data_IF_080105384624
#
_entry.id   IF_080105384624
#
_cell.length_a   1.000
_cell.length_b   1.000
_cell.length_c   1.000
_cell.angle_alpha   90.00
_cell.angle_beta   90.00
_cell.angle_gamma   90.00
#
_symmetry.space_group_name_H-M   'P 1'
#
loop_
_entity.id
_entity.type
_entity.pdbx_description
1 polymer ?
#
# COMPACT_ATOMS: atom_id res chain seq x y z
N UNK A 1 -28.38 -11.63 -9.81
CA UNK A 1 -27.92 -12.44 -10.99
C UNK A 1 -26.75 -12.70 -10.97
N UNK A 2 -25.90 -14.36 -11.11
CA UNK A 2 -24.75 -14.86 -10.68
C UNK A 2 -23.56 -14.25 -12.25
N UNK A 3 -24.80 -14.55 -13.39
CA UNK A 3 -23.08 -14.89 -14.31
C UNK A 3 -22.40 -13.56 -14.62
N UNK A 4 -21.26 -14.28 -14.97
CA UNK A 4 -20.37 -13.16 -15.60
C UNK A 4 -20.48 -12.88 -16.63
N UNK A 5 -20.13 -10.86 -16.98
CA UNK A 5 -20.60 -10.56 -18.25
C UNK A 5 -19.10 -10.39 -18.71
N UNK A 6 -19.12 -10.30 -20.08
CA UNK A 6 -17.34 -10.43 -20.67
C UNK A 6 -18.08 -9.17 -21.18
N UNK A 7 -16.86 -8.22 -21.80
CA UNK A 7 -16.77 -7.18 -22.47
C UNK A 7 -16.31 -7.72 -24.21
N UNK A 8 -16.41 -6.42 -24.99
CA UNK A 8 -16.10 -6.82 -26.17
C UNK A 8 -14.91 -7.32 -26.48
N UNK A 9 -13.67 -7.42 -25.63
CA UNK A 9 -12.88 -7.93 -25.72
C UNK A 9 -12.42 -9.43 -25.11
N UNK A 10 -13.44 -10.51 -24.92
CA UNK A 10 -13.65 -11.42 -23.87
C UNK A 10 -12.81 -11.20 -22.91
N UNK A 11 -12.95 -9.94 -22.17
CA UNK A 11 -12.54 -9.57 -20.79
C UNK A 11 -13.56 -10.00 -19.62
N UNK A 12 -13.62 -9.84 -18.17
CA UNK A 12 -14.31 -10.00 -17.38
C UNK A 12 -13.56 -8.23 -16.70
N UNK A 13 -14.36 -7.50 -16.50
CA UNK A 13 -14.40 -6.48 -15.83
C UNK A 13 -15.41 -6.10 -15.03
N UNK A 14 -15.11 -4.72 -14.21
CA UNK A 14 -15.78 -4.41 -13.03
C UNK A 14 -17.24 -3.85 -13.62
N UNK A 15 -16.93 -2.74 -14.32
CA UNK A 15 -17.69 -2.13 -15.24
C UNK A 15 -18.97 -2.82 -15.94
N UNK A 16 -18.80 -3.73 -16.51
CA UNK A 16 -19.79 -4.34 -17.41
C UNK A 16 -20.36 -5.85 -16.44
N UNK A 17 -20.24 -5.99 -15.10
CA UNK A 17 -20.75 -6.98 -14.59
C UNK A 17 -22.17 -6.35 -13.95
N UNK A 18 -23.00 -7.29 -13.99
CA UNK A 18 -24.23 -7.03 -13.35
C UNK A 18 -23.96 -6.50 -11.40
N UNK A 19 -25.12 -5.56 -11.75
CA UNK A 19 -25.23 -4.34 -10.33
C UNK A 19 -24.60 -5.50 -8.84
N UNK A 20 -25.20 -6.32 -8.83
CA UNK A 20 -24.95 -7.33 -7.71
C UNK A 20 -23.54 -7.32 -7.53
N UNK A 21 -22.50 -8.63 -8.57
CA UNK A 21 -21.43 -8.50 -8.60
C UNK A 21 -20.42 -7.51 -8.86
N UNK A 22 -20.89 -6.21 -9.08
CA UNK A 22 -20.34 -5.02 -9.09
C UNK A 22 -20.24 -3.90 -7.24
N UNK A 23 -21.49 -4.56 -6.95
CA UNK A 23 -21.54 -4.22 -5.36
C UNK A 23 -20.39 -4.90 -4.46
N UNK A 24 -20.01 -6.29 -4.90
CA UNK A 24 -19.59 -7.50 -4.39
C UNK A 24 -17.69 -6.87 -4.63
N UNK A 25 -17.76 -6.71 -5.46
CA UNK A 25 -16.61 -6.29 -6.30
C UNK A 25 -15.92 -4.68 -5.66
N UNK A 26 -17.06 -4.24 -5.58
CA UNK A 26 -16.44 -2.80 -4.90
C UNK A 26 -15.69 -3.00 -3.72
N UNK A 27 -17.22 -3.16 -2.53
CA UNK A 27 -16.53 -3.80 -0.75
C UNK A 27 -15.32 -4.55 -1.23
N UNK A 28 -15.00 -5.63 -1.84
CA UNK A 28 -13.77 -5.62 -1.95
C UNK A 28 -12.86 -5.42 -2.41
N UNK A 29 -13.13 -4.60 -3.12
CA UNK A 29 -11.73 -3.47 -3.46
C UNK A 29 -11.52 -2.96 -2.27
N UNK A 30 -12.27 -1.96 -1.44
CA UNK A 30 -12.11 -1.31 -0.55
C UNK A 30 -11.69 -2.23 0.55
N UNK A 31 -12.10 -3.55 0.99
CA UNK A 31 -11.49 -3.99 1.71
C UNK A 31 -9.85 -4.62 1.89
N UNK A 32 -9.67 -5.16 0.28
CA UNK A 32 -8.14 -5.41 0.19
C UNK A 32 -7.31 -3.87 0.26
N UNK A 33 -7.81 -2.21 -0.38
CA UNK A 33 -7.05 -1.85 -0.10
C UNK A 33 -6.79 -1.00 2.13
N UNK A 34 -7.88 -1.58 2.56
CA UNK A 34 -7.70 -1.81 3.64
C UNK A 34 -6.68 -2.78 3.94
N UNK A 35 -6.58 -3.66 4.12
CA UNK A 35 -5.58 -4.85 4.28
C UNK A 35 -4.13 -4.33 3.29
N UNK A 36 -3.99 -4.05 2.41
CA UNK A 36 -2.71 -3.54 1.65
C UNK A 36 -2.03 -2.28 2.43
N UNK A 37 -2.92 -1.52 2.62
CA UNK A 37 -2.54 -0.39 3.46
C UNK A 37 -2.33 -0.41 5.19
N UNK A 38 -3.12 -0.97 5.58
CA UNK A 38 -3.08 -0.81 7.14
C UNK A 38 -2.13 -2.66 7.67
N UNK A 39 -2.20 -3.35 6.62
CA UNK A 39 -1.27 -4.46 7.18
C UNK A 39 -0.27 -5.36 6.47
N UNK A 40 -0.20 -5.63 5.18
CA UNK A 40 0.51 -6.00 4.48
C UNK A 40 0.47 -5.41 2.82
N UNK A 41 1.46 -4.41 2.51
CA UNK A 41 1.26 -3.50 1.47
C UNK A 41 1.85 -4.81 0.08
N UNK A 42 2.89 -5.90 0.80
CA UNK A 42 3.44 -7.19 -0.58
C UNK A 42 3.06 -8.26 -0.06
N UNK A 43 1.92 -8.88 -0.26
CA UNK A 43 1.87 -10.39 -0.31
C UNK A 43 2.00 -10.96 -0.73
N UNK A 44 2.72 -12.38 -0.72
CA UNK A 44 3.42 -13.01 -1.19
C UNK A 44 2.90 -13.22 -2.47
N UNK A 45 4.40 -13.92 -3.02
CA UNK A 45 4.05 -14.04 -4.82
C UNK A 45 3.31 -15.24 -4.74
N UNK A 46 1.77 -15.74 -4.79
CA UNK A 46 1.26 -16.75 -4.70
C UNK A 46 0.16 -16.54 -3.54
N UNK A 47 -0.05 -15.84 -2.31
CA UNK A 47 -0.83 -15.61 -2.20
C UNK A 47 -1.81 -14.56 -2.18
N UNK A 48 -1.45 -13.53 -3.20
CA UNK A 48 -2.26 -12.49 -3.04
C UNK A 48 -3.85 -12.52 -4.29
N UNK A 49 -3.22 -14.00 -4.72
CA UNK A 49 -4.54 -13.84 -5.31
C UNK A 49 -5.51 -14.41 -4.30
N UNK A 50 -4.95 -14.78 -3.14
CA UNK A 50 -6.15 -15.70 -2.67
C UNK A 50 -6.51 -14.63 -1.34
N UNK A 51 -5.65 -13.93 -1.07
CA UNK A 51 -6.09 -12.20 -0.29
C UNK A 51 -7.15 -11.73 -1.35
N UNK A 52 -7.66 -11.70 -2.29
CA UNK A 52 -7.97 -11.05 -3.06
C UNK A 52 -9.61 -11.64 -3.42
N UNK A 53 -9.30 -12.97 -3.66
CA UNK A 53 -10.56 -13.92 -3.42
C UNK A 53 -11.36 -13.67 -1.95
N UNK A 54 -10.46 -14.01 -1.13
CA UNK A 54 -11.10 -13.72 0.71
C UNK A 54 -11.77 -12.72 0.78
N UNK A 55 -11.42 -11.53 -0.18
CA UNK A 55 -11.96 -10.09 0.41
C UNK A 55 -13.56 -10.44 -0.38
N UNK A 56 -13.67 -11.08 -1.46
CA UNK A 56 -14.53 -11.22 -2.62
C UNK A 56 -15.25 -12.36 -1.30
N UNK A 57 -15.40 -13.08 -0.74
CA UNK A 57 -15.71 -13.68 -0.19
C UNK A 57 -16.35 -13.06 1.30
N UNK A 58 -15.73 -12.09 1.79
CA UNK A 58 -15.91 -11.30 2.93
C UNK A 58 -16.68 -10.24 2.76
N UNK A 59 -16.44 -9.78 1.41
CA UNK A 59 -17.74 -9.07 0.75
C UNK A 59 -19.26 -9.31 0.77
N UNK A 60 -19.27 -10.58 -0.20
CA UNK A 60 -20.48 -11.34 -0.44
C UNK A 60 -21.09 -11.96 0.95
N UNK A 61 -20.06 -12.10 2.28
CA UNK A 61 -20.92 -12.62 3.23
C UNK A 61 -21.52 -11.10 3.86
N UNK A 62 -20.54 -9.54 4.13
CA UNK A 62 -21.08 -8.85 5.26
C UNK A 62 -22.03 -8.08 4.31
N UNK A 63 -22.37 -8.43 2.49
CA UNK A 63 -23.54 -7.38 2.28
C UNK A 63 -25.17 -8.19 2.41
N UNK A 64 -24.70 -9.90 3.04
CA UNK A 64 -25.90 -10.47 3.62
C UNK A 64 -26.68 -11.26 2.46
N UNK A 65 -27.59 -11.88 2.82
CA UNK A 65 -29.10 -12.86 2.74
C UNK A 65 -28.99 -12.84 0.98
N UNK A 66 -29.37 -11.81 0.62
CA UNK A 66 -29.61 -11.77 -1.26
C UNK A 66 -28.23 -11.90 -2.05
N UNK A 67 -26.97 -11.76 -1.31
CA UNK A 67 -26.05 -11.67 -2.13
C UNK A 67 -25.02 -13.73 -1.81
N UNK A 68 -26.01 -14.44 -0.78
CA UNK A 68 -25.77 -15.96 -0.92
C UNK A 68 -25.48 -16.81 -2.23
N UNK A 69 -26.23 -16.54 -3.24
CA UNK A 69 -26.06 -16.72 -4.50
C UNK A 69 -25.15 -16.90 -4.93
N UNK A 70 -24.34 -15.46 -5.24
CA UNK A 70 -22.43 -15.52 -5.56
C UNK A 70 -21.20 -15.78 -4.67
N UNK A 71 -21.80 -15.25 -3.18
CA UNK A 71 -21.10 -16.30 -2.21
C UNK A 71 -20.75 -17.85 -2.26
N UNK A 72 -21.89 -18.89 -2.42
CA UNK A 72 -22.15 -20.10 -2.56
C UNK A 72 -20.93 -20.21 -3.73
N UNK A 73 -20.90 -19.33 -4.79
CA UNK A 73 -19.71 -19.71 -5.61
C UNK A 73 -18.31 -19.20 -5.84
N UNK A 74 -18.22 -18.32 -4.98
CA UNK A 74 -17.14 -18.25 -4.42
C UNK A 74 -16.46 -19.35 -3.84
N UNK A 75 -17.29 -19.91 -2.98
CA UNK A 75 -16.64 -20.61 -1.64
C UNK A 75 -16.59 -22.37 -2.24
N UNK A 76 -17.52 -22.52 -3.82
CA UNK A 76 -17.19 -23.97 -4.44
C UNK A 76 -15.87 -23.56 -5.19
N UNK A 77 -14.97 -24.80 -5.09
CA UNK A 77 -13.96 -25.51 -5.31
C UNK A 77 -13.89 -25.81 -6.58
N UNK A 78 -15.30 -26.48 -7.32
CA UNK A 78 -15.45 -26.21 -8.70
C UNK A 78 -15.33 -24.96 -9.33
N UNK A 79 -16.13 -24.19 -8.90
CA UNK A 79 -16.09 -23.03 -9.67
C UNK A 79 -15.15 -21.96 -10.14
N UNK A 80 -14.10 -22.21 -10.64
CA UNK A 80 -12.57 -22.31 -10.79
C UNK A 80 -12.79 -21.19 -11.30
N UNK A 81 -13.58 -21.36 -12.42
CA UNK A 81 -13.64 -19.82 -13.69
C UNK A 81 -14.30 -18.43 -13.33
N UNK A 82 -15.19 -18.98 -12.08
CA UNK A 82 -16.12 -17.65 -11.59
C UNK A 82 -14.91 -17.13 -10.16
N UNK A 83 -14.58 -17.96 -9.94
CA UNK A 83 -13.60 -18.02 -8.16
C UNK A 83 -12.58 -16.62 -8.93
N UNK A 84 -11.64 -17.60 -9.91
CA UNK A 84 -10.83 -16.67 -10.65
C UNK A 84 -11.00 -14.96 -11.42
N UNK A 85 -11.97 -15.08 -11.79
CA UNK A 85 -12.25 -13.94 -12.46
C UNK A 85 -12.61 -12.84 -11.63
N UNK A 86 -13.57 -12.88 -10.65
CA UNK A 86 -13.42 -12.08 -9.66
C UNK A 86 -12.30 -11.63 -8.71
N UNK A 87 -11.59 -12.61 -8.26
CA UNK A 87 -10.26 -12.51 -7.66
C UNK A 87 -8.88 -11.52 -8.84
N UNK A 88 -9.15 -12.10 -9.57
CA UNK A 88 -8.26 -10.91 -11.29
C UNK A 88 -8.68 -9.57 -10.77
N UNK A 89 -9.75 -9.35 -11.07
CA UNK A 89 -10.28 -7.85 -10.75
C UNK A 89 -9.99 -7.27 -9.50
N UNK A 90 -10.00 -7.90 -8.24
CA UNK A 90 -9.81 -6.83 -7.01
C UNK A 90 -7.96 -7.02 -7.18
N UNK A 91 -7.72 -8.26 -7.68
CA UNK A 91 -6.03 -8.36 -7.68
C UNK A 91 -5.66 -6.92 -8.05
N UNK A 92 -5.79 -6.97 -9.85
CA UNK A 92 -5.57 -6.37 -10.41
C UNK A 92 -5.48 -4.54 -9.67
N UNK A 93 -6.49 -4.18 -8.70
CA UNK A 93 -6.23 -2.80 -8.66
C UNK A 93 -5.59 -2.82 -6.95
N UNK A 94 -4.84 -4.08 -6.70
CA UNK A 94 -3.53 -4.00 -5.85
C UNK A 94 -3.02 -3.18 -6.71
N UNK A 95 -2.22 -3.24 -7.91
CA UNK A 95 -1.16 -2.92 -8.98
C UNK A 95 -1.16 -1.49 -8.58
N UNK A 96 -2.50 -1.24 -9.03
CA UNK A 96 -2.98 0.14 -9.71
C UNK A 96 -2.69 0.92 -8.50
N UNK A 97 -3.28 0.59 -7.39
CA UNK A 97 -3.30 1.22 -6.04
C UNK A 97 -1.92 1.30 -5.63
N UNK A 98 -0.74 0.56 -5.47
CA UNK A 98 0.86 0.53 -5.20
C UNK A 98 1.18 1.15 -6.57
N UNK A 99 0.87 1.44 -7.83
CA UNK A 99 1.02 2.74 -9.30
C UNK A 99 1.07 3.66 -8.83
N UNK A 100 -0.01 4.23 -7.87
CA UNK A 100 -0.95 5.11 -7.49
C UNK A 100 0.42 6.05 -6.78
N UNK A 101 0.47 4.85 -5.50
CA UNK A 101 1.83 5.39 -4.14
C UNK A 101 3.02 5.81 -4.76
N UNK A 102 3.42 4.90 -5.64
CA UNK A 102 4.87 4.69 -6.28
C UNK A 102 4.96 6.70 -7.03
N UNK A 103 3.96 6.56 -7.70
CA UNK A 103 3.90 8.12 -8.59
C UNK A 103 4.22 9.21 -7.71
N UNK A 104 3.34 9.03 -6.50
CA UNK A 104 3.26 10.52 -5.68
C UNK A 104 4.77 9.85 -4.65
N UNK A 105 5.31 9.04 -4.73
CA UNK A 105 6.71 9.01 -4.01
C UNK A 105 7.70 9.27 -4.88
N UNK A 106 7.60 9.08 -6.47
CA UNK A 106 8.81 9.62 -6.85
C UNK A 106 8.48 11.28 -6.76
N UNK A 107 7.47 11.70 -7.34
CA UNK A 107 7.47 13.51 -7.33
C UNK A 107 8.22 14.03 -6.40
N UNK A 108 7.78 13.03 -4.91
CA UNK A 108 8.18 13.49 -3.42
C UNK A 108 10.02 13.52 -3.48
N UNK A 109 10.24 12.77 -3.60
CA UNK A 109 11.78 12.32 -3.62
C UNK A 109 12.73 13.15 -4.24
N UNK A 110 12.31 13.76 -5.21
CA UNK A 110 13.16 14.46 -5.92
C UNK A 110 13.40 15.69 -5.40
N UNK A 111 12.48 16.53 -5.17
CA UNK A 111 12.04 17.67 -4.45
C UNK A 111 13.06 17.75 -2.96
N UNK A 112 12.88 16.66 -2.06
CA UNK A 112 13.34 16.57 -0.78
C UNK A 112 14.57 16.25 -0.44
N UNK A 113 15.17 14.85 -1.41
CA UNK A 113 16.51 14.57 -1.40
C UNK A 113 17.53 15.43 -2.76
N UNK A 114 16.70 16.78 -3.60
CA UNK A 114 17.76 17.20 -4.45
C UNK A 114 18.16 16.21 -5.70
N UNK A 115 17.57 14.96 -6.22
CA UNK A 115 17.66 14.11 -6.94
C UNK A 115 17.80 14.47 -8.22
N UNK A 116 18.42 14.08 -9.20
CA UNK A 116 18.90 14.27 -10.83
C UNK A 116 19.89 13.65 -11.07
N UNK A 117 19.86 13.64 -12.90
CA UNK A 117 20.99 12.99 -13.39
C UNK A 117 22.45 12.95 -12.78
N UNK A 118 22.74 11.74 -13.12
CA UNK A 118 24.25 11.49 -12.55
C UNK A 118 24.79 11.56 -11.43
N UNK A 119 24.17 11.16 -10.22
CA UNK A 119 24.44 11.25 -8.37
C UNK A 119 24.26 9.68 -8.24
N UNK A 120 24.50 9.26 -8.92
CA UNK A 120 24.71 7.32 -8.80
C UNK A 120 25.23 7.41 -6.81
N UNK A 121 26.30 8.25 -6.52
CA UNK A 121 27.12 7.38 -5.25
C UNK A 121 26.53 8.79 -4.51
N UNK A 122 25.89 9.69 -4.60
CA UNK A 122 24.94 10.39 -4.05
C UNK A 122 23.59 9.23 -3.00
N UNK A 123 23.00 8.85 -4.31
CA UNK A 123 21.43 7.99 -4.03
C UNK A 123 22.28 6.63 -3.24
N UNK A 124 23.38 5.68 -4.09
CA UNK A 124 23.71 4.61 -3.29
C UNK A 124 24.16 5.59 -1.53
N UNK A 125 24.47 6.41 -1.65
CA UNK A 125 24.55 6.83 0.23
C UNK A 125 23.60 6.90 0.69
N UNK A 126 22.55 7.76 -0.19
CA UNK A 126 21.27 7.59 0.79
C UNK A 126 20.45 6.20 1.10
N UNK A 127 20.76 5.25 0.16
CA UNK A 127 20.25 3.71 0.50
C UNK A 127 20.73 3.16 1.41
N UNK A 128 22.11 3.35 1.34
CA UNK A 128 23.07 2.62 2.26
C UNK A 128 22.29 3.29 3.93
N UNK A 129 22.74 1.84 4.41
CA UNK A 129 21.78 1.80 5.85
C UNK A 129 20.01 2.64 5.83
N UNK A 130 19.65 2.71 4.82
CA UNK A 130 18.25 3.31 4.68
C UNK A 130 18.53 4.32 5.10
N UNK A 131 19.62 5.23 5.03
CA UNK A 131 19.65 6.54 5.49
C UNK A 131 18.46 7.68 5.51
N UNK A 132 17.88 7.94 4.00
CA UNK A 132 16.33 8.36 3.42
C UNK A 132 15.66 8.51 4.50
N UNK A 133 15.42 7.60 5.26
CA UNK A 133 14.02 7.34 6.66
C UNK A 133 14.11 8.51 7.68
N UNK A 134 15.60 9.55 7.68
CA UNK A 134 16.08 9.58 9.05
C UNK A 134 15.72 11.31 8.50
N UNK A 135 15.53 12.35 9.59
CA UNK A 135 15.62 13.93 9.22
C UNK A 135 17.22 14.15 8.69
N UNK A 136 17.56 15.13 8.01
CA UNK A 136 18.18 15.70 8.11
C UNK A 136 18.70 16.75 6.48
N UNK A 137 19.77 17.67 6.37
CA UNK A 137 20.42 17.92 5.08
C UNK A 137 21.30 16.74 4.60
N UNK A 138 20.68 15.94 3.68
CA UNK A 138 21.65 14.89 3.06
C UNK A 138 22.36 15.07 2.38
N UNK A 139 22.46 16.28 1.22
CA UNK A 139 23.06 16.69 0.41
C UNK A 139 24.33 17.20 1.08
N UNK A 140 24.24 17.36 2.61
CA UNK A 140 25.73 17.64 3.02
C UNK A 140 25.86 16.43 4.25
N UNK A 141 25.14 15.34 3.86
CA UNK A 141 25.55 13.97 4.33
C UNK A 141 25.38 14.17 5.84
N UNK A 142 24.34 15.03 6.69
CA UNK A 142 23.61 15.29 7.69
C UNK A 142 22.35 14.53 8.11
N UNK A 143 22.40 13.36 9.09
CA UNK A 143 21.19 12.84 9.14
C UNK A 143 20.85 12.70 10.80
N UNK A 144 19.48 12.96 11.00
CA UNK A 144 19.38 12.76 12.52
C UNK A 144 18.79 11.22 13.11
N UNK A 145 19.87 10.49 13.63
CA UNK A 145 19.80 9.07 13.99
C UNK A 145 18.60 8.78 14.56
N UNK A 146 17.95 9.45 15.69
CA UNK A 146 17.52 9.50 16.67
C UNK A 146 15.89 9.70 16.24
N UNK A 147 15.73 9.85 15.21
CA UNK A 147 13.90 10.23 14.25
C UNK A 147 13.68 9.35 13.18
N UNK A 148 13.56 7.80 13.26
CA UNK A 148 13.67 7.15 12.29
C UNK A 148 12.19 7.44 11.63
N UNK A 149 12.11 7.39 10.28
CA UNK A 149 10.86 7.57 9.51
C UNK A 149 10.10 9.06 9.80
N UNK A 150 11.03 10.17 10.59
CA UNK A 150 10.64 11.24 10.66
C UNK A 150 10.88 12.12 9.33
N UNK A 151 11.41 11.63 8.03
CA UNK A 151 11.99 12.56 7.22
C UNK A 151 10.87 13.36 6.25
N UNK A 152 11.02 14.38 5.81
CA UNK A 152 9.94 15.29 5.37
C UNK A 152 9.31 14.66 4.47
N UNK A 153 10.22 13.88 3.57
CA UNK A 153 9.48 13.42 2.03
C UNK A 153 8.66 11.99 2.71
N UNK A 154 8.39 11.37 3.67
CA UNK A 154 7.49 10.65 3.92
C UNK A 154 6.38 10.56 4.59
N UNK A 155 6.15 11.84 5.08
CA UNK A 155 5.33 12.30 5.49
C UNK A 155 4.58 13.19 4.48
N UNK A 156 5.57 13.90 3.24
CA UNK A 156 4.57 14.42 2.11
C UNK A 156 4.08 13.39 1.11
N UNK A 157 5.03 12.36 1.55
CA UNK A 157 4.12 11.43 -0.04
C UNK A 157 2.70 10.11 0.79
N UNK A 158 2.75 10.10 2.53
CA UNK A 158 1.44 9.74 3.11
C UNK A 158 0.76 10.77 2.80
N UNK A 159 0.94 12.02 3.43
CA UNK A 159 0.04 13.50 3.26
C UNK A 159 -0.85 13.14 2.05
N UNK A 160 -0.03 12.74 0.66
CA UNK A 160 -0.46 13.31 -0.35
C UNK A 160 -1.63 11.50 -0.81
N UNK A 161 -0.59 10.38 -0.15
CA UNK A 161 -1.35 9.32 -0.66
C UNK A 161 -3.01 8.91 -0.08
N UNK A 162 -2.67 9.23 1.35
CA UNK A 162 -3.96 8.83 2.23
C UNK A 162 -4.83 10.15 2.74
N UNK A 163 -4.36 10.69 2.84
CA UNK A 163 -4.60 12.00 3.77
C UNK A 163 -5.70 12.96 2.88
N UNK A 164 -5.00 13.36 1.79
CA UNK A 164 -5.39 14.58 0.61
C UNK A 164 -6.40 13.92 -0.02
N UNK A 165 -7.59 14.73 -0.24
CA UNK A 165 -8.56 14.93 -1.54
C UNK A 165 -10.18 13.89 -0.96
N UNK A 166 -11.26 14.89 -1.50
CA UNK A 166 -12.30 14.32 -0.87
C UNK A 166 -12.60 12.82 -0.84
N UNK A 167 -12.66 12.01 0.15
CA UNK A 167 -12.95 11.02 -0.03
C UNK A 167 -11.32 9.90 0.28
N UNK A 168 -10.44 10.32 0.47
CA UNK A 168 -8.97 10.40 0.69
C UNK A 168 -9.05 8.41 1.43
N UNK A 169 -7.81 7.96 1.46
CA UNK A 169 -8.54 6.70 2.83
C UNK A 169 -8.89 6.83 3.81
N UNK A 170 -8.14 7.84 4.46
CA UNK A 170 -8.30 8.54 5.79
C UNK A 170 -9.77 8.96 6.05
N UNK A 171 -10.26 9.68 4.99
CA UNK A 171 -11.42 9.97 5.77
C UNK A 171 -12.65 8.09 5.32
N UNK A 172 -12.65 8.19 4.35
CA UNK A 172 -13.17 6.79 4.53
C UNK A 172 -13.22 5.75 5.39
N UNK A 173 -11.59 5.63 5.98
CA UNK A 173 -11.84 4.58 7.08
C UNK A 173 -10.87 5.34 8.54
N UNK A 174 -11.49 6.43 8.80
CA UNK A 174 -11.11 7.37 9.72
C UNK A 174 -11.08 6.04 10.99
N UNK A 175 -11.85 5.58 11.23
CA UNK A 175 -11.92 4.38 12.40
C UNK A 175 -10.92 3.73 12.13
N UNK A 176 -10.27 3.16 11.42
CA UNK A 176 -8.67 2.58 11.66
C UNK A 176 -7.23 3.44 12.02
N UNK A 177 -7.34 4.66 12.49
CA UNK A 177 -6.40 4.91 13.27
C UNK A 177 -6.28 5.36 14.58
N UNK A 178 -7.67 5.23 15.60
CA UNK A 178 -7.52 5.07 17.00
C UNK A 178 -6.96 3.98 17.73
N UNK A 179 -6.33 4.27 18.27
CA UNK A 179 -5.92 2.90 19.46
C UNK A 179 -6.53 2.69 20.70
N UNK A 180 -6.54 1.55 21.21
CA UNK A 180 -7.41 1.66 22.79
C UNK A 180 -7.43 2.73 23.34
N UNK A 181 -6.10 3.84 23.59
CA UNK A 181 -5.42 4.72 24.42
C UNK A 181 -6.40 5.85 24.00
N UNK A 182 -7.15 5.68 22.67
CA UNK A 182 -7.36 7.10 22.30
C UNK A 182 -6.35 7.92 21.60
N UNK A 183 -5.59 7.49 20.97
CA UNK A 183 -4.16 7.94 20.41
C UNK A 183 -4.87 7.55 18.83
N UNK A 184 -4.31 8.80 17.92
CA UNK A 184 -4.01 8.01 16.66
C UNK A 184 -2.46 8.09 16.13
N UNK A 185 -3.07 6.90 15.17
CA UNK A 185 -1.37 5.87 14.85
C UNK A 185 -1.62 6.02 13.29
N UNK A 186 -0.50 6.20 12.41
CA UNK A 186 -0.24 5.66 11.64
C UNK A 186 -0.06 4.25 11.46
N UNK A 187 -0.67 3.16 10.32
CA UNK A 187 -0.21 1.68 10.37
C UNK A 187 1.55 1.83 9.46
N UNK A 188 1.97 0.83 10.48
CA UNK A 188 3.19 0.31 10.07
C UNK A 188 3.23 0.01 7.83
N UNK A 189 2.39 -0.86 7.29
CA UNK A 189 2.11 -0.74 5.98
C UNK A 189 2.53 0.63 5.09
N UNK A 190 2.16 1.68 5.83
CA UNK A 190 1.60 2.88 5.37
C UNK A 190 2.60 3.90 5.10
N UNK A 191 4.58 3.41 5.75
CA UNK A 191 5.28 4.51 6.34
C UNK A 191 6.54 3.38 5.49
N UNK A 192 6.57 2.42 4.81
CA UNK A 192 7.78 1.27 4.13
C UNK A 192 7.56 1.14 2.88
N UNK A 193 6.52 2.70 2.41
CA UNK A 193 6.43 2.99 0.53
C UNK A 193 7.57 4.05 -0.09
N UNK A 194 8.41 4.43 0.83
CA UNK A 194 9.57 5.73 -0.23
C UNK A 194 10.40 4.94 -0.74
N UNK A 195 11.05 3.42 -0.45
CA UNK A 195 11.94 3.40 -1.20
C UNK A 195 12.70 3.08 -2.44
N UNK A 196 11.51 2.17 -2.87
CA UNK A 196 10.91 2.24 -4.88
C UNK A 196 11.41 3.55 -5.10
N UNK A 197 10.95 4.39 -4.79
CA UNK A 197 11.21 5.78 -5.54
C UNK A 197 12.34 6.60 -5.51
N UNK A 198 13.20 6.31 -4.52
CA UNK A 198 14.72 6.49 -4.68
C UNK A 198 15.68 5.44 -5.47
N UNK A 199 14.97 4.09 -5.20
CA UNK A 199 15.76 3.06 -6.08
C UNK A 199 15.90 3.19 -7.58
N UNK A 200 14.84 4.05 -7.82
CA UNK A 200 14.35 4.41 -9.14
C UNK A 200 15.72 5.19 -9.77
N UNK A 201 16.74 6.15 -8.95
CA UNK A 201 17.36 6.64 -8.93
C UNK A 201 19.47 6.28 -9.02
N UNK A 202 19.22 5.03 -8.72
CA UNK A 202 20.58 4.07 -8.25
C UNK A 202 21.87 4.25 -9.06
N UNK A 203 21.23 3.98 -10.47
CA UNK A 203 21.93 4.22 -11.81
C UNK A 203 22.98 5.39 -12.12
N UNK A 204 22.14 6.28 -11.17
CA UNK A 204 22.47 8.11 -11.27
C UNK A 204 21.92 8.42 -12.21
N UNK A 205 20.67 8.09 -13.36
CA UNK A 205 19.51 8.48 -14.01
C UNK A 205 18.56 7.61 -13.40
N UNK A 206 17.08 8.56 -13.70
CA UNK A 206 15.44 8.15 -13.46
C UNK A 206 15.60 6.74 -14.27
N UNK A 207 15.45 5.67 -13.87
CA UNK A 207 14.98 4.27 -14.59
C UNK A 207 13.75 3.59 -13.79
N UNK A 208 12.50 3.42 -14.63
CA UNK A 208 11.46 3.52 -14.02
C UNK A 208 11.41 2.25 -13.77
N UNK A 209 10.97 1.42 -12.53
CA UNK A 209 10.93 -0.23 -12.15
C UNK A 209 9.81 -0.35 -12.24
N UNK A 210 9.11 -1.71 -12.59
CA UNK A 210 7.82 -2.56 -12.77
C UNK A 210 8.08 -3.10 -11.32
N UNK A 211 6.54 -3.28 -11.16
CA UNK A 211 6.31 -4.48 -9.93
C UNK A 211 6.27 -5.48 -10.03
N UNK A 212 6.43 -5.87 -11.09
CA UNK A 212 6.95 -7.29 -11.35
C UNK A 212 8.33 -7.65 -10.70
N UNK A 213 9.21 -6.97 -10.33
CA UNK A 213 10.41 -6.89 -9.55
C UNK A 213 10.15 -7.32 -8.30
N UNK A 214 10.19 -9.12 -7.59
CA UNK A 214 10.34 -9.31 -5.89
C UNK A 214 11.34 -8.34 -5.33
N UNK A 215 11.67 -7.51 -5.64
CA UNK A 215 13.17 -6.58 -4.74
C UNK A 215 12.32 -5.84 -3.97
N UNK A 216 11.11 -5.10 -3.95
CA UNK A 216 10.53 -4.23 -2.85
C UNK A 216 9.73 -5.12 -1.72
N UNK A 217 8.96 -6.41 -2.21
CA UNK A 217 8.54 -7.17 -1.02
C UNK A 217 9.83 -7.17 0.09
N UNK A 218 10.78 -7.44 -0.06
CA UNK A 218 11.81 -7.47 0.98
C UNK A 218 12.89 -6.45 1.53
N UNK A 219 12.44 -5.74 0.86
CA UNK A 219 12.73 -3.94 1.36
C UNK A 219 11.59 -3.33 2.47
N UNK A 220 10.26 -3.64 1.72
CA UNK A 220 9.44 -3.64 2.33
C UNK A 220 9.58 -4.03 3.62
N UNK A 221 9.59 -5.83 3.84
CA UNK A 221 9.59 -6.55 4.63
C UNK A 221 11.37 -6.30 6.06
N UNK A 222 11.84 -5.98 5.51
CA UNK A 222 12.46 -4.80 6.10
C UNK A 222 12.79 -4.10 7.09
N UNK A 223 11.87 -3.13 6.24
CA UNK A 223 10.83 -2.58 7.10
C UNK A 223 10.11 -2.13 8.60
N UNK A 224 9.31 -2.81 7.73
CA UNK A 224 8.53 -3.39 8.98
C UNK A 224 8.92 -4.54 9.90
N UNK A 225 9.64 -5.25 9.77
CA UNK A 225 10.63 -5.92 10.57
C UNK A 225 11.62 -5.23 11.21
N UNK A 226 12.09 -3.92 11.04
CA UNK A 226 12.57 -2.66 11.73
C UNK A 226 11.84 -2.06 12.77
N UNK A 227 10.57 -2.04 12.24
CA UNK A 227 9.12 -1.20 12.90
C UNK A 227 8.80 -1.93 13.96
N UNK A 228 8.43 -3.55 13.83
CA UNK A 228 7.77 -4.32 14.53
C UNK A 228 9.14 -4.55 15.91
N UNK A 229 10.81 -4.45 15.53
CA UNK A 229 11.84 -4.82 16.18
C UNK A 229 11.88 -3.58 17.63
N UNK A 230 11.44 -1.94 16.96
CA UNK A 230 11.61 -0.94 17.37
C UNK A 230 10.27 -0.92 18.65
N UNK A 231 9.28 -1.47 17.82
CA UNK A 231 8.26 -1.54 18.79
C UNK A 231 8.54 -2.39 19.88
N UNK A 232 8.98 -3.55 19.95
CA UNK A 232 9.79 -5.10 20.83
C UNK A 232 10.57 -3.82 21.91
N UNK A 233 11.45 -3.52 21.14
CA UNK A 233 12.45 -2.76 22.22
C UNK A 233 12.14 -1.82 22.68
N UNK A 234 11.37 -1.09 22.21
CA UNK A 234 11.61 0.63 22.26
C UNK A 234 10.02 1.33 22.21
N UNK A 235 9.10 0.22 22.74
CA UNK A 235 7.69 0.95 22.54
C UNK A 235 7.25 2.69 22.64
N UNK A 236 8.13 2.98 23.77
CA UNK A 236 7.47 4.67 23.54
C UNK A 236 8.03 5.41 22.45
N UNK A 237 8.82 5.42 22.30
CA UNK A 237 9.64 5.92 20.95
C UNK A 237 8.71 5.79 19.56
N UNK A 238 8.36 4.32 19.37
CA UNK A 238 7.67 3.51 18.08
C UNK A 238 6.33 4.19 18.10
N UNK A 239 5.58 3.92 19.17
CA UNK A 239 4.36 5.11 19.08
C UNK A 239 4.10 6.48 19.21
N UNK A 240 4.98 7.10 19.47
CA UNK A 240 6.04 8.33 19.51
C UNK A 240 5.65 8.89 17.88
N UNK A 241 6.57 8.08 17.14
CA UNK A 241 6.68 8.21 15.51
C UNK A 241 5.75 8.22 15.10
N UNK A 242 4.58 7.34 15.35
CA UNK A 242 3.66 6.68 15.05
C UNK A 242 2.78 7.78 14.98
N UNK A 243 2.36 8.17 16.13
CA UNK A 243 1.59 9.60 16.71
C UNK A 243 2.31 11.00 16.03
N UNK A 244 3.71 10.76 15.71
CA UNK A 244 3.99 12.19 15.34
C UNK A 244 3.47 12.34 13.72
N UNK A 245 3.75 11.10 13.19
CA UNK A 245 3.59 10.84 11.77
C UNK A 245 2.24 11.21 11.19
N UNK A 246 1.35 10.37 12.57
CA UNK A 246 -0.52 10.63 12.25
C UNK A 246 -0.66 12.27 12.29
N UNK A 247 -0.37 13.26 13.63
CA UNK A 247 -0.24 14.59 13.08
C UNK A 247 -0.21 14.92 12.13
N UNK A 248 1.05 14.67 11.64
CA UNK A 248 1.91 15.36 10.47
C UNK A 248 1.36 15.17 9.23
N UNK A 249 1.13 14.09 9.04
CA UNK A 249 0.15 14.11 7.71
C UNK A 249 -1.55 14.28 6.84
N UNK A 250 -2.05 14.60 8.55
CA UNK A 250 -3.38 15.35 8.84
C UNK A 250 -3.72 16.72 8.14
#
# INVERSE_FOLDING_TARGET
>A
MTALVYNNKNKVNLTAQTPEIREVLRLAIDQVYVYILTKNAYPEVGTRHMVALDACIMAAEHLGTQYVPILNRLQDGNEKGFRKALADIVDGRISVLRCDIKRIAVNQVLGFYALSSRKADYVKTLMDAQRYVFPGDHTRGQFNNREPWCHGAIAAVMRMAYFTGSGSFRDRHHDLFPCGDGELRVPDAMVALIHVAIDEWSSGDYEPANFTRNSWARTYEVHISTLNHVRTIAAPRYYQTMNYLFQTVR
#
